data_IF_858807138824
#
_entry.id   IF_858807138824
#
_cell.length_a   1.000
_cell.length_b   1.000
_cell.length_c   1.000
_cell.angle_alpha   90.00
_cell.angle_beta   90.00
_cell.angle_gamma   90.00
#
_symmetry.space_group_name_H-M   'P 1'
#
loop_
_entity.id
_entity.type
_entity.pdbx_description
1 polymer ?
#
# COMPACT_ATOMS: atom_id res chain seq x y z
N UNK A 1 11.25 -1.20 -26.79
CA UNK A 1 11.49 -0.36 -25.96
C UNK A 1 12.11 -1.43 -25.10
N UNK A 2 12.26 -0.79 -23.63
CA UNK A 2 13.11 -1.84 -22.81
C UNK A 2 12.37 -2.64 -22.14
N UNK A 3 12.72 -3.98 -22.17
CA UNK A 3 11.91 -5.43 -21.42
C UNK A 3 12.07 -4.78 -20.03
N UNK A 4 10.87 -4.75 -18.90
CA UNK A 4 10.52 -4.79 -17.60
C UNK A 4 9.99 -6.12 -17.45
N UNK A 5 10.89 -7.21 -16.77
CA UNK A 5 10.28 -7.83 -16.13
C UNK A 5 9.81 -7.94 -14.56
N UNK A 6 8.64 -7.82 -14.19
CA UNK A 6 8.24 -7.93 -12.75
C UNK A 6 7.94 -9.44 -11.92
N UNK A 7 8.24 -9.87 -10.95
CA UNK A 7 8.44 -10.49 -10.37
C UNK A 7 8.31 -10.25 -8.97
N UNK A 8 6.42 -10.88 -8.56
CA UNK A 8 5.76 -10.98 -7.17
C UNK A 8 5.00 -12.08 -7.01
N UNK A 9 4.59 -12.98 -5.94
CA UNK A 9 3.77 -13.80 -5.62
C UNK A 9 2.81 -12.97 -4.60
N UNK A 10 1.62 -13.66 -4.66
CA UNK A 10 0.71 -13.48 -3.39
C UNK A 10 -0.31 -14.99 -3.21
N UNK A 11 -1.08 -15.02 -2.26
CA UNK A 11 -1.67 -15.75 -1.53
C UNK A 11 -2.07 -15.75 -0.43
N UNK A 12 -2.62 -16.77 0.10
CA UNK A 12 -2.86 -17.33 1.82
C UNK A 12 -1.93 -17.35 2.83
N UNK A 13 -0.50 -17.59 2.41
CA UNK A 13 0.32 -17.22 3.06
C UNK A 13 1.36 -15.86 3.20
N UNK A 14 1.22 -14.84 2.24
CA UNK A 14 2.20 -14.23 1.75
C UNK A 14 1.09 -12.92 1.58
N UNK A 15 -0.02 -13.03 1.60
CA UNK A 15 -0.98 -11.51 1.32
C UNK A 15 -0.80 -11.24 -0.18
N UNK A 16 -1.59 -10.01 -0.35
CA UNK A 16 -2.11 -9.74 -1.56
C UNK A 16 -1.02 -8.43 -1.81
N UNK A 17 0.00 -7.57 -0.83
CA UNK A 17 0.01 -6.48 -0.64
C UNK A 17 1.84 -6.29 -1.30
N UNK A 18 2.64 -7.34 -1.73
CA UNK A 18 3.57 -7.64 -2.40
C UNK A 18 2.69 -7.67 -4.68
N UNK A 19 2.25 -8.29 -4.70
CA UNK A 19 1.69 -8.41 -5.79
C UNK A 19 1.20 -6.65 -6.02
N UNK A 20 0.50 -6.57 -5.38
CA UNK A 20 -0.68 -5.11 -5.58
C UNK A 20 0.48 -3.85 -6.03
N UNK A 21 1.66 -3.67 -5.18
CA UNK A 21 1.96 -2.23 -5.05
C UNK A 21 3.19 -2.75 -6.53
N UNK A 22 3.67 -3.93 -6.74
CA UNK A 22 4.22 -4.42 -7.80
C UNK A 22 3.56 -4.38 -9.48
N UNK A 23 2.32 -4.60 -9.37
CA UNK A 23 1.29 -4.16 -10.45
C UNK A 23 1.19 -3.14 -10.84
N UNK A 24 0.98 -2.21 -9.10
CA UNK A 24 0.85 -1.06 -9.98
C UNK A 24 1.96 -0.39 -10.46
N UNK A 25 3.34 -0.95 -9.28
CA UNK A 25 4.52 -0.34 -10.37
C UNK A 25 4.69 -0.45 -11.69
N UNK A 26 4.39 -1.61 -12.46
CA UNK A 26 4.20 -2.09 -13.71
C UNK A 26 3.11 -1.14 -14.51
N UNK A 27 1.64 -0.85 -14.06
CA UNK A 27 0.99 0.54 -14.45
C UNK A 27 1.50 1.53 -14.57
N UNK A 28 2.43 2.08 -13.84
CA UNK A 28 2.99 3.08 -14.28
C UNK A 28 4.07 3.14 -15.03
N UNK A 29 4.72 2.21 -15.52
CA UNK A 29 5.91 1.92 -16.71
C UNK A 29 5.14 1.37 -18.12
N UNK A 30 4.31 0.80 -17.70
CA UNK A 30 3.50 -0.13 -19.30
C UNK A 30 3.48 0.71 -20.65
N UNK A 31 3.55 2.31 -20.12
CA UNK A 31 2.94 2.82 -21.72
C UNK A 31 4.61 3.11 -22.18
N UNK A 32 5.50 3.07 -21.08
CA UNK A 32 7.31 3.76 -21.70
C UNK A 32 8.04 2.20 -22.08
N UNK A 33 7.85 1.44 -21.19
CA UNK A 33 8.08 -0.08 -21.01
C UNK A 33 8.16 -0.92 -21.56
N UNK A 34 8.23 -2.35 -21.92
CA UNK A 34 8.14 -3.41 -22.43
C UNK A 34 7.91 -4.26 -21.00
N UNK A 35 6.74 -3.94 -20.37
CA UNK A 35 6.62 -4.36 -19.32
C UNK A 35 5.82 -6.21 -19.12
N UNK A 36 6.06 -7.23 -18.25
CA UNK A 36 5.85 -8.26 -18.30
C UNK A 36 6.00 -9.04 -16.69
N UNK A 37 4.67 -9.49 -16.47
CA UNK A 37 4.53 -9.84 -14.83
C UNK A 37 4.89 -11.71 -14.60
N UNK A 38 5.53 -12.20 -13.61
CA UNK A 38 5.71 -13.57 -13.82
C UNK A 38 5.01 -13.41 -12.33
N UNK A 39 4.44 -14.60 -12.13
CA UNK A 39 3.76 -15.19 -10.85
C UNK A 39 3.51 -16.86 -10.52
N UNK A 40 3.49 -16.72 -9.20
CA UNK A 40 3.68 -18.60 -9.38
C UNK A 40 1.83 -18.69 -8.93
N UNK A 41 1.08 -19.98 -9.53
CA UNK A 41 -0.14 -20.22 -9.25
C UNK A 41 -1.18 -18.62 -9.02
N UNK A 42 -1.42 -18.28 -9.83
CA UNK A 42 -2.60 -17.19 -9.66
C UNK A 42 -3.78 -17.61 -9.54
N UNK A 43 -4.54 -16.43 -8.55
CA UNK A 43 -5.47 -16.56 -8.45
C UNK A 43 -6.72 -15.78 -9.64
N UNK A 44 -7.60 -16.17 -9.87
CA UNK A 44 -8.59 -15.46 -10.77
C UNK A 44 -8.38 -14.03 -10.39
N UNK A 45 -8.84 -13.69 -9.36
CA UNK A 45 -8.34 -12.17 -8.79
C UNK A 45 -7.34 -11.54 -9.66
N UNK A 46 -6.22 -12.09 -9.42
CA UNK A 46 -4.83 -11.99 -9.97
C UNK A 46 -4.99 -11.76 -11.17
N UNK A 47 -5.05 -12.64 -11.84
CA UNK A 47 -4.85 -12.79 -13.40
C UNK A 47 -6.05 -11.32 -14.05
N UNK A 48 -7.18 -11.10 -13.58
CA UNK A 48 -8.09 -10.07 -14.08
C UNK A 48 -7.33 -8.98 -13.61
N UNK A 49 -6.79 -8.46 -12.51
CA UNK A 49 -5.93 -7.49 -12.40
C UNK A 49 -4.45 -7.34 -13.26
N UNK A 50 -3.89 -8.33 -13.74
CA UNK A 50 -2.73 -8.46 -14.79
C UNK A 50 -2.88 -8.23 -16.09
N UNK A 51 -4.12 -8.80 -16.00
CA UNK A 51 -4.95 -8.36 -17.90
C UNK A 51 -5.37 -6.80 -18.14
N UNK A 52 -5.82 -6.35 -16.98
CA UNK A 52 -5.75 -4.81 -17.64
C UNK A 52 -4.22 -3.91 -17.25
N UNK A 53 -3.08 -4.52 -16.68
CA UNK A 53 -1.78 -3.68 -16.76
C UNK A 53 -0.91 -4.44 -17.72
N UNK A 54 -0.85 -5.62 -17.80
CA UNK A 54 0.31 -6.01 -18.57
C UNK A 54 0.05 -7.69 -18.99
N UNK A 55 0.90 -8.11 -20.42
CA UNK A 55 1.08 -9.71 -20.60
C UNK A 55 1.86 -10.56 -19.06
N UNK A 56 1.53 -11.52 -18.72
CA UNK A 56 1.71 -12.41 -17.57
C UNK A 56 2.33 -13.45 -17.86
N UNK A 57 2.71 -14.78 -17.04
CA UNK A 57 3.31 -15.69 -17.35
C UNK A 57 3.31 -16.38 -15.97
N UNK A 58 2.68 -17.60 -15.57
CA UNK A 58 2.50 -18.25 -14.61
C UNK A 58 3.76 -19.03 -14.51
N UNK A 59 4.17 -19.04 -13.28
CA UNK A 59 5.20 -20.33 -12.73
C UNK A 59 4.87 -21.22 -12.15
N UNK A 60 5.90 -22.93 -12.11
CA UNK A 60 5.19 -23.52 -11.35
C UNK A 60 5.72 -23.04 -10.29
N UNK A 61 4.89 -23.58 -9.10
CA UNK A 61 5.95 -23.16 -7.72
C UNK A 61 6.44 -23.76 -6.82
N UNK A 62 6.83 -25.18 -7.28
CA UNK A 62 8.01 -26.07 -7.25
C UNK A 62 9.53 -25.44 -7.93
N UNK A 63 9.12 -24.86 -8.91
CA UNK A 63 10.17 -24.84 -10.22
C UNK A 63 11.03 -23.32 -10.45
N UNK A 64 9.79 -22.05 -9.98
CA UNK A 64 9.48 -20.69 -9.94
C UNK A 64 10.53 -19.84 -10.41
N UNK A 65 11.76 -20.10 -9.31
CA UNK A 65 12.91 -19.31 -9.26
C UNK A 65 13.72 -19.62 -10.49
N UNK A 66 14.03 -21.17 -10.58
CA UNK A 66 14.80 -21.84 -11.96
C UNK A 66 14.11 -21.55 -12.91
N UNK A 67 12.78 -21.48 -12.88
CA UNK A 67 12.24 -21.20 -14.46
C UNK A 67 12.32 -19.61 -14.64
N UNK A 68 12.05 -18.85 -13.76
CA UNK A 68 11.98 -17.30 -13.92
C UNK A 68 13.56 -17.32 -14.21
N UNK A 69 14.49 -17.82 -13.47
CA UNK A 69 16.02 -17.02 -14.04
C UNK A 69 16.48 -17.85 -15.73
N UNK A 70 15.43 -18.78 -15.92
CA UNK A 70 15.65 -19.57 -17.27
C UNK A 70 15.43 -18.62 -18.71
N UNK A 71 14.03 -17.79 -18.02
CA UNK A 71 13.84 -16.60 -19.21
C UNK A 71 14.23 -15.29 -19.13
N UNK A 72 15.47 -15.21 -18.73
CA UNK A 72 15.79 -14.00 -18.65
C UNK A 72 17.04 -14.00 -19.88
N UNK A 73 17.28 -12.88 -20.38
CA UNK A 73 18.34 -12.97 -21.79
C UNK A 73 18.93 -12.11 -21.62
N UNK A 74 19.16 -11.00 -20.08
CA UNK A 74 20.54 -10.27 -20.11
C UNK A 74 20.20 -9.39 -20.45
N UNK A 75 19.13 -8.49 -21.23
CA UNK A 75 19.18 -7.16 -21.32
C UNK A 75 17.70 -6.59 -20.46
N UNK A 76 17.74 -6.78 -19.69
CA UNK A 76 16.26 -6.93 -19.17
C UNK A 76 16.01 -6.24 -17.69
N UNK A 77 15.13 -5.17 -17.27
CA UNK A 77 15.38 -4.87 -15.65
C UNK A 77 14.43 -5.57 -15.52
N UNK A 78 14.31 -6.49 -13.84
CA UNK A 78 14.08 -7.11 -13.34
C UNK A 78 13.83 -6.31 -11.81
N UNK A 79 12.49 -6.60 -11.79
CA UNK A 79 11.93 -6.34 -10.57
C UNK A 79 11.40 -7.10 -9.66
N UNK A 80 12.31 -7.24 -8.43
CA UNK A 80 11.63 -7.91 -7.32
C UNK A 80 10.49 -7.82 -6.02
N UNK A 81 10.08 -8.02 -5.47
CA UNK A 81 9.10 -8.41 -4.69
C UNK A 81 8.58 -9.16 -4.12
N UNK A 82 8.71 -10.08 -2.63
CA UNK A 82 8.57 -10.56 -1.94
C UNK A 82 9.94 -10.73 -0.96
N UNK A 83 9.29 -11.47 0.22
CA UNK A 83 10.85 -11.82 1.50
C UNK A 83 11.93 -12.83 0.71
N UNK A 84 11.62 -13.95 0.31
CA UNK A 84 12.02 -15.06 -0.18
C UNK A 84 13.38 -15.11 -1.44
N UNK A 85 13.43 -13.56 -1.61
CA UNK A 85 14.31 -13.60 -2.09
C UNK A 85 15.17 -13.66 -2.08
N UNK A 86 16.61 -14.13 -1.72
CA UNK A 86 17.90 -14.16 -1.19
C UNK A 86 18.75 -13.29 -2.27
N UNK A 87 20.16 -13.29 -1.57
CA UNK A 87 20.96 -12.36 -2.25
C UNK A 87 21.65 -12.87 -3.26
N UNK A 88 21.90 -14.59 -3.11
CA UNK A 88 22.54 -15.11 -4.11
C UNK A 88 21.40 -15.35 -5.05
N UNK A 89 20.04 -15.39 -4.94
CA UNK A 89 19.13 -15.54 -5.96
C UNK A 89 19.31 -14.15 -6.87
N UNK A 90 19.43 -12.77 -6.39
CA UNK A 90 19.77 -11.56 -7.25
C UNK A 90 20.83 -11.57 -7.91
N UNK A 91 21.91 -12.30 -7.04
CA UNK A 91 23.50 -12.40 -8.32
C UNK A 91 23.06 -13.16 -9.22
N UNK A 92 22.45 -14.62 -9.20
CA UNK A 92 22.21 -15.13 -10.21
C UNK A 92 21.57 -14.20 -11.26
N UNK A 93 20.48 -13.22 -11.00
CA UNK A 93 20.07 -12.67 -11.87
C UNK A 93 21.24 -11.47 -12.66
N UNK A 94 22.13 -10.93 -12.15
CA UNK A 94 22.97 -9.83 -12.28
C UNK A 94 23.99 -10.73 -13.14
N UNK A 95 24.23 -12.25 -12.87
CA UNK A 95 25.25 -12.62 -13.73
C UNK A 95 24.65 -13.32 -15.18
N UNK A 96 23.32 -12.93 -15.33
CA UNK A 96 22.53 -12.96 -16.80
C UNK A 96 22.65 -11.86 -17.46
N UNK A 97 23.42 -10.52 -16.63
CA UNK A 97 23.47 -9.26 -17.62
C UNK A 97 22.39 -8.26 -16.99
N UNK A 98 21.26 -8.60 -16.45
CA UNK A 98 20.00 -7.89 -16.40
C UNK A 98 20.23 -6.83 -15.38
N UNK A 99 19.55 -5.57 -15.29
CA UNK A 99 19.55 -5.05 -14.20
C UNK A 99 18.31 -5.38 -13.06
N UNK A 100 18.65 -4.81 -12.36
CA UNK A 100 18.23 -5.34 -10.65
C UNK A 100 17.05 -4.46 -10.08
N UNK A 101 16.09 -4.14 -9.67
CA UNK A 101 15.09 -3.29 -9.12
C UNK A 101 14.49 -3.94 -7.86
N UNK A 102 14.86 -4.06 -7.02
CA UNK A 102 14.31 -4.37 -5.49
C UNK A 102 13.14 -3.67 -4.75
N UNK A 103 11.85 -3.83 -4.39
CA UNK A 103 11.31 -3.63 -3.85
C UNK A 103 11.25 -4.04 -2.37
N UNK A 104 11.44 -3.42 -1.31
CA UNK A 104 11.77 -3.74 0.09
C UNK A 104 11.86 -2.80 1.47
N UNK A 105 11.01 -3.92 2.03
CA UNK A 105 11.11 -3.10 3.01
C UNK A 105 11.04 -3.55 5.02
N UNK A 106 12.20 -4.89 4.57
CA UNK A 106 12.78 -5.30 5.63
C UNK A 106 14.42 -5.09 5.73
N UNK A 107 14.98 -4.20 4.84
CA UNK A 107 16.35 -4.04 5.14
C UNK A 107 17.45 -5.32 5.69
N UNK A 108 16.84 -6.62 5.81
CA UNK A 108 17.96 -7.45 6.27
C UNK A 108 18.50 -8.17 5.59
N UNK A 109 19.00 -8.28 4.41
CA UNK A 109 20.04 -8.86 3.42
C UNK A 109 21.03 -7.88 3.07
N UNK A 110 22.09 -8.46 2.45
CA UNK A 110 22.91 -7.38 1.52
C UNK A 110 22.27 -7.67 0.25
N UNK A 111 22.34 -6.47 -0.35
CA UNK A 111 21.30 -6.41 -2.34
C UNK A 111 22.85 -6.24 -2.71
N UNK A 112 22.16 -6.80 -4.15
CA UNK A 112 23.24 -6.46 -5.46
C UNK A 112 22.45 -6.05 -6.34
N UNK A 113 21.43 -5.01 -6.33
CA UNK A 113 20.21 -4.36 -6.87
C UNK A 113 21.07 -3.05 -7.45
N UNK A 114 20.40 -2.82 -8.68
CA UNK A 114 20.98 -1.19 -9.22
C UNK A 114 20.04 0.13 -8.58
N UNK A 115 18.83 -0.91 -8.27
CA UNK A 115 17.82 0.48 -7.02
C UNK A 115 17.24 -0.41 -6.51
N UNK A 116 17.08 0.09 -5.42
CA UNK A 116 16.18 -0.48 -4.20
C UNK A 116 14.96 0.74 -3.67
N UNK A 117 13.85 -0.08 -3.81
CA UNK A 117 12.68 0.59 -3.45
C UNK A 117 12.34 1.09 -2.60
N UNK A 118 11.87 1.90 -1.36
CA UNK A 118 10.92 1.34 -0.18
C UNK A 118 10.22 2.91 0.41
N UNK A 119 8.77 2.74 0.35
CA UNK A 119 8.14 3.62 0.41
C UNK A 119 7.88 4.39 1.71
N UNK A 120 8.52 3.71 2.67
CA UNK A 120 8.44 3.74 3.84
C UNK A 120 8.93 5.41 4.46
N UNK A 121 9.66 6.85 5.21
CA UNK A 121 9.53 7.40 5.75
C UNK A 121 10.62 8.04 6.26
N UNK A 122 10.85 6.47 7.05
CA UNK A 122 12.09 6.73 8.12
C UNK A 122 13.17 5.72 7.67
N UNK A 123 13.45 5.59 6.26
CA UNK A 123 14.25 4.73 5.50
C UNK A 123 15.41 5.64 5.09
N UNK A 124 16.85 5.02 5.44
CA UNK A 124 17.97 6.10 4.76
C UNK A 124 18.72 5.44 4.18
N UNK A 125 19.46 5.54 2.98
CA UNK A 125 20.59 4.49 2.62
C UNK A 125 21.69 3.83 3.59
N UNK A 126 21.48 4.48 4.82
CA UNK A 126 22.42 3.56 6.14
C UNK A 126 22.00 2.72 6.93
N UNK A 127 20.59 2.78 6.05
CA UNK A 127 20.19 1.41 6.99
C UNK A 127 20.14 0.03 6.29
N UNK A 128 20.58 -0.39 4.55
CA UNK A 128 20.50 -0.87 3.97
C UNK A 128 22.12 -1.28 3.44
N UNK A 129 22.39 -2.64 3.91
CA UNK A 129 23.60 -3.75 3.01
C UNK A 129 23.66 -3.58 1.41
N UNK A 130 24.36 -2.95 1.19
CA UNK A 130 24.01 -3.15 -0.43
C UNK A 130 25.58 -2.67 -1.39
N UNK A 131 25.61 -2.92 -3.14
CA UNK A 131 26.66 -2.85 -3.10
C UNK A 131 27.15 -1.01 -3.83
N UNK A 132 28.26 -0.58 -3.61
CA UNK A 132 28.15 0.77 -4.20
C UNK A 132 27.41 1.64 -4.69
N UNK A 133 27.16 0.93 -6.25
CA UNK A 133 26.57 1.61 -7.43
C UNK A 133 25.17 1.34 -7.21
N UNK A 134 24.64 0.70 -5.87
CA UNK A 134 22.83 1.21 -5.78
C UNK A 134 22.43 2.44 -5.52
N UNK A 135 21.52 2.62 -5.95
CA UNK A 135 20.67 3.99 -6.36
C UNK A 135 19.44 3.23 -5.38
N UNK A 136 18.89 4.40 -4.50
CA UNK A 136 18.01 4.41 -3.62
C UNK A 136 16.29 5.67 -4.10
N UNK A 137 15.34 4.93 -3.83
CA UNK A 137 13.99 5.46 -4.07
C UNK A 137 12.87 5.36 -3.49
N UNK A 138 13.28 6.32 -2.15
CA UNK A 138 12.86 6.24 -0.89
C UNK A 138 11.89 7.01 -0.48
N UNK A 139 10.86 6.91 0.62
CA UNK A 139 9.75 7.58 1.17
C UNK A 139 8.49 7.83 0.32
N UNK A 140 7.44 8.67 0.43
CA UNK A 140 6.23 8.59 0.45
C UNK A 140 6.08 8.90 -1.37
N UNK A 141 7.20 9.90 -1.62
CA UNK A 141 7.50 10.56 -3.27
C UNK A 141 7.36 9.73 -4.42
N UNK A 142 7.95 7.79 -3.51
CA UNK A 142 8.22 6.74 -4.53
C UNK A 142 7.07 5.91 -3.95
N UNK A 143 5.75 6.21 -3.47
CA UNK A 143 5.05 5.21 -3.26
C UNK A 143 3.95 4.76 -4.29
N UNK A 144 4.05 2.98 -4.42
CA UNK A 144 3.37 2.25 -5.05
C UNK A 144 2.10 1.82 -5.23
N UNK A 145 1.22 3.07 -5.41
CA UNK A 145 -0.09 3.56 -5.77
C UNK A 145 -0.69 2.86 -7.10
N UNK A 146 -1.83 2.44 -6.65
CA UNK A 146 -2.71 2.39 -8.00
C UNK A 146 -3.01 3.75 -8.86
N UNK A 147 -3.34 3.98 -9.84
CA UNK A 147 -3.36 4.93 -10.88
C UNK A 147 -4.45 5.63 -10.02
N UNK A 148 -6.14 5.32 -10.06
CA UNK A 148 -6.95 6.16 -8.88
C UNK A 148 -6.55 7.05 -8.17
N UNK A 149 -5.78 6.78 -7.09
CA UNK A 149 -4.72 7.65 -5.65
C UNK A 149 -4.17 8.63 -6.45
N UNK A 150 -2.89 8.10 -7.01
CA UNK A 150 -2.60 9.84 -8.20
C UNK A 150 -3.18 10.46 -8.66
N UNK A 151 -4.26 10.34 -9.47
CA UNK A 151 -6.12 10.46 -10.05
C UNK A 151 -6.18 11.89 -9.24
N UNK A 152 -6.50 11.18 -7.47
CA UNK A 152 -7.11 11.95 -6.67
C UNK A 152 -6.40 12.86 -5.85
N UNK A 153 -4.31 12.65 -6.08
CA UNK A 153 -3.89 13.82 -5.59
C UNK A 153 -4.27 14.94 -6.56
N UNK A 154 -4.46 14.75 -7.81
CA UNK A 154 -4.48 16.60 -8.71
C UNK A 154 -5.55 17.01 -8.13
N UNK A 155 -6.41 16.84 -7.39
CA UNK A 155 -8.23 17.66 -7.40
C UNK A 155 -7.83 17.63 -5.59
N UNK A 156 -6.71 17.19 -5.13
CA UNK A 156 -6.79 17.61 -3.27
C UNK A 156 -6.75 18.83 -3.13
N UNK A 157 -6.39 19.98 -3.62
CA UNK A 157 -6.56 21.49 -3.77
C UNK A 157 -8.05 21.84 -3.58
N UNK A 158 -8.78 21.24 -4.01
CA UNK A 158 -10.14 21.73 -4.77
C UNK A 158 -11.36 21.07 -3.42
N UNK A 159 -10.56 20.57 -2.59
CA UNK A 159 -11.44 19.97 -1.05
C UNK A 159 -11.67 20.76 0.28
N UNK A 160 -12.85 20.49 0.44
CA UNK A 160 -13.58 21.03 1.57
C UNK A 160 -12.31 20.90 2.65
N UNK A 161 -12.45 22.12 3.39
CA UNK A 161 -11.50 21.51 4.65
C UNK A 161 -13.05 20.84 5.46
N UNK A 162 -12.42 20.36 6.67
CA UNK A 162 -13.32 19.49 7.58
C UNK A 162 -13.87 20.83 8.07
N UNK A 163 -15.21 20.97 7.82
CA UNK A 163 -15.90 22.21 8.32
C UNK A 163 -16.41 21.64 9.85
N UNK A 164 -15.91 22.72 11.03
CA UNK A 164 -15.49 22.39 12.43
C UNK A 164 -17.07 22.46 13.26
N UNK A 165 -18.15 22.33 12.00
CA UNK A 165 -19.80 21.98 12.93
C UNK A 165 -20.34 21.40 12.18
N UNK A 166 -19.97 20.59 11.37
CA UNK A 166 -21.39 19.46 10.49
C UNK A 166 -20.40 18.03 11.01
N UNK A 167 -21.32 17.45 11.03
CA UNK A 167 -21.04 15.99 11.70
C UNK A 167 -20.43 15.03 10.11
N UNK A 168 -19.45 13.88 10.79
CA UNK A 168 -18.20 13.32 10.03
C UNK A 168 -18.97 12.69 9.48
N UNK A 169 -18.25 12.12 8.42
CA UNK A 169 -18.42 10.81 7.62
C UNK A 169 -17.21 10.34 7.49
N UNK A 170 -17.33 8.82 8.12
CA UNK A 170 -16.18 8.05 8.82
C UNK A 170 -15.98 7.13 7.55
N UNK A 171 -14.66 6.87 6.98
CA UNK A 171 -14.22 5.19 6.99
C UNK A 171 -13.64 4.94 8.38
N UNK A 172 -13.65 3.32 7.90
CA UNK A 172 -12.90 2.39 8.71
C UNK A 172 -13.09 1.29 8.15
N UNK A 173 -11.56 0.84 8.11
CA UNK A 173 -11.06 -0.74 7.34
C UNK A 173 -10.13 -0.99 8.14
N UNK A 174 -9.71 -2.32 8.48
CA UNK A 174 -8.32 -3.13 8.53
C UNK A 174 -8.07 -4.47 8.31
N UNK A 175 -8.11 -4.25 7.10
CA UNK A 175 -7.77 -4.84 6.31
C UNK A 175 -8.81 -6.48 5.82
N UNK A 176 -8.05 -6.82 4.88
CA UNK A 176 -9.40 -7.99 4.50
C UNK A 176 -9.56 -9.00 5.43
N UNK A 177 -8.93 -9.82 6.45
CA UNK A 177 -9.04 -10.58 7.11
C UNK A 177 -9.51 -10.18 8.30
N UNK A 178 -9.38 -9.41 9.47
CA UNK A 178 -9.75 -8.45 10.73
C UNK A 178 -10.18 -9.45 11.83
N UNK A 179 -9.06 -10.28 11.62
CA UNK A 179 -9.81 -11.52 12.45
C UNK A 179 -9.55 -10.96 14.08
N UNK A 180 -9.31 -9.96 14.57
CA UNK A 180 -9.35 -9.59 15.84
C UNK A 180 -10.94 -8.46 16.11
N UNK A 181 -11.88 -8.42 14.94
CA UNK A 181 -12.83 -8.14 14.60
C UNK A 181 -12.53 -6.25 15.41
N UNK A 182 -11.45 -5.71 14.66
CA UNK A 182 -11.01 -4.25 15.09
C UNK A 182 -12.23 -3.28 14.28
N UNK A 183 -12.86 -3.75 13.61
CA UNK A 183 -13.53 -2.78 12.68
C UNK A 183 -14.79 -2.77 13.38
N UNK A 184 -15.28 -3.90 13.65
CA UNK A 184 -16.80 -3.73 14.86
C UNK A 184 -16.61 -3.28 16.18
N UNK A 185 -15.08 -3.28 16.97
CA UNK A 185 -14.73 -2.64 18.12
C UNK A 185 -14.76 -1.06 17.63
N UNK A 186 -14.28 -0.59 16.70
CA UNK A 186 -14.02 0.93 16.12
C UNK A 186 -15.54 1.52 16.08
N UNK A 187 -16.21 0.88 15.29
CA UNK A 187 -17.67 1.21 14.85
C UNK A 187 -18.38 1.34 16.38
N UNK A 188 -18.84 0.11 17.07
CA UNK A 188 -19.47 0.12 18.29
C UNK A 188 -18.80 1.52 19.48
N UNK A 189 -17.50 1.78 19.55
CA UNK A 189 -16.91 2.61 19.97
C UNK A 189 -17.54 4.16 20.16
N UNK A 190 -17.62 4.61 18.78
CA UNK A 190 -18.25 5.67 17.59
C UNK A 190 -19.66 6.12 17.59
N UNK A 191 -20.10 4.54 16.78
CA UNK A 191 -21.69 5.45 16.04
C UNK A 191 -22.52 5.96 16.98
N UNK A 192 -22.68 6.16 18.20
CA UNK A 192 -23.54 6.65 18.82
C UNK A 192 -22.84 7.98 18.95
N UNK A 193 -21.57 8.71 18.63
CA UNK A 193 -21.60 10.29 19.22
C UNK A 193 -22.12 10.95 17.97
N UNK A 194 -22.81 12.17 18.13
CA UNK A 194 -23.68 13.23 17.78
C UNK A 194 -22.62 13.80 16.44
N UNK A 195 -21.23 14.01 16.52
CA UNK A 195 -20.18 14.44 16.13
C UNK A 195 -20.33 12.87 14.72
N UNK A 196 -20.95 12.05 14.37
CA UNK A 196 -21.06 10.89 13.50
C UNK A 196 -22.31 10.98 12.54
N UNK A 197 -22.24 11.23 11.75
CA UNK A 197 -23.16 11.40 10.57
C UNK A 197 -23.00 10.04 10.20
N UNK A 198 -22.11 9.08 9.62
CA UNK A 198 -22.26 8.20 8.75
C UNK A 198 -20.63 7.14 8.83
N UNK A 199 -20.76 5.71 8.82
CA UNK A 199 -19.63 5.14 8.78
C UNK A 199 -19.69 3.93 7.79
N UNK A 200 -18.75 4.23 7.17
CA UNK A 200 -18.77 3.01 6.25
C UNK A 200 -16.85 2.07 6.30
N UNK A 201 -18.01 1.33 6.25
CA UNK A 201 -16.92 -0.22 6.83
C UNK A 201 -16.55 -1.11 5.65
N UNK A 202 -15.26 -0.95 5.34
CA UNK A 202 -14.31 -1.59 4.14
C UNK A 202 -14.23 -2.78 4.60
N UNK A 203 -14.68 -3.97 4.45
CA UNK A 203 -14.53 -5.19 5.37
C UNK A 203 -14.19 -6.38 3.48
N UNK A 204 -13.61 -7.22 4.49
CA UNK A 204 -13.44 -8.31 3.59
C UNK A 204 -14.51 -9.28 3.37
N UNK A 205 -14.08 -10.45 2.46
CA UNK A 205 -14.94 -11.71 1.94
C UNK A 205 -15.61 -12.19 3.54
N UNK A 206 -14.31 -12.70 4.10
CA UNK A 206 -14.18 -13.27 5.52
C UNK A 206 -14.82 -13.20 6.37
N UNK A 207 -15.06 -11.52 6.52
CA UNK A 207 -15.62 -10.47 7.45
C UNK A 207 -17.28 -11.17 7.95
N UNK A 208 -17.57 -11.63 9.14
CA UNK A 208 -18.71 -12.13 9.05
C UNK A 208 -19.87 -11.26 9.60
N UNK A 209 -21.17 -12.17 8.98
CA UNK A 209 -22.27 -11.00 9.27
C UNK A 209 -22.40 -10.93 10.87
N UNK A 210 -21.79 -11.82 11.82
CA UNK A 210 -22.29 -11.89 12.70
C UNK A 210 -21.77 -11.03 13.50
N UNK A 211 -20.94 -10.43 13.39
CA UNK A 211 -19.48 -9.10 13.88
C UNK A 211 -20.29 -7.85 13.09
N UNK A 212 -21.65 -7.71 12.29
CA UNK A 212 -21.82 -6.42 12.14
C UNK A 212 -22.89 -6.19 12.79
N UNK A 213 -22.83 -4.52 13.17
CA UNK A 213 -23.26 -3.94 13.69
C UNK A 213 -24.87 -3.12 12.88
N UNK A 214 -26.07 -3.64 13.31
CA UNK A 214 -27.42 -3.01 13.04
C UNK A 214 -27.66 -1.42 13.56
N UNK A 215 -27.08 -0.63 12.06
CA UNK A 215 -27.32 0.65 12.81
C UNK A 215 -27.37 1.45 11.44
N UNK A 216 -28.78 2.41 11.44
CA UNK A 216 -29.24 3.00 10.17
C UNK A 216 -27.81 3.94 9.90
N UNK A 217 -27.32 4.21 10.72
CA UNK A 217 -25.69 4.69 10.51
C UNK A 217 -24.66 4.34 9.56
N UNK A 218 -24.66 2.85 9.80
CA UNK A 218 -23.46 1.72 9.20
C UNK A 218 -23.77 1.39 8.28
N UNK A 219 -22.69 1.29 7.52
CA UNK A 219 -22.89 0.72 5.86
C UNK A 219 -21.27 -0.38 5.77
N UNK A 220 -21.53 -1.53 5.23
CA UNK A 220 -20.67 -2.55 4.90
C UNK A 220 -20.36 -2.48 3.45
N UNK A 221 -19.08 -2.21 2.74
CA UNK A 221 -19.10 -2.31 1.51
C UNK A 221 -17.60 -3.48 1.56
N UNK A 222 -17.75 -4.42 0.49
CA UNK A 222 -17.10 -5.77 0.21
C UNK A 222 -16.31 -5.46 -1.10
N UNK A 223 -15.12 -6.11 -1.83
CA UNK A 223 -14.49 -5.96 -2.88
C UNK A 223 -14.42 -4.74 -3.69
N UNK A 224 -14.22 -3.91 -3.29
CA UNK A 224 -14.25 -2.13 -4.06
C UNK A 224 -12.69 -1.89 -4.41
N UNK A 225 -13.18 -1.41 -6.01
CA UNK A 225 -11.71 -1.26 -6.99
C UNK A 225 -11.29 -0.07 -5.87
N UNK A 226 -10.40 0.29 -6.92
CA UNK A 226 -8.92 1.41 -6.59
C UNK A 226 -10.17 2.52 -6.83
N UNK A 227 -10.88 2.74 -7.60
CA UNK A 227 -11.64 3.66 -8.17
C UNK A 227 -12.62 3.70 -6.98
N UNK A 228 -13.44 3.16 -5.72
CA UNK A 228 -14.10 3.19 -5.68
C UNK A 228 -13.78 3.54 -4.29
N UNK A 229 -12.62 2.79 -3.89
CA UNK A 229 -11.75 3.68 -2.47
C UNK A 229 -10.79 5.01 -2.40
N UNK A 230 -10.78 5.11 -3.94
CA UNK A 230 -10.75 6.66 -3.66
C UNK A 230 -11.72 7.47 -3.90
N UNK A 231 -12.52 6.91 -4.46
CA UNK A 231 -13.89 7.66 -4.42
C UNK A 231 -14.10 8.09 -3.27
N UNK A 232 -14.41 6.81 -2.09
CA UNK A 232 -14.72 6.87 -1.04
C UNK A 232 -14.10 7.79 0.06
N UNK A 233 -12.76 7.91 -0.08
CA UNK A 233 -11.42 8.27 0.64
C UNK A 233 -11.64 9.75 0.43
N UNK A 234 -11.99 10.14 -0.77
CA UNK A 234 -12.24 11.42 -1.54
C UNK A 234 -13.78 11.99 -0.93
N UNK A 235 -14.63 11.44 -0.91
CA UNK A 235 -16.31 11.74 -0.30
C UNK A 235 -16.28 12.17 1.26
N UNK A 236 -15.51 11.25 1.86
CA UNK A 236 -15.53 11.32 3.02
C UNK A 236 -14.39 12.12 4.57
N UNK A 237 -15.22 12.61 5.43
CA UNK A 237 -13.78 13.52 6.17
C UNK A 237 -13.05 12.87 7.01
N UNK A 238 -12.88 11.27 7.53
CA UNK A 238 -12.08 10.87 8.66
C UNK A 238 -12.05 9.52 8.10
N UNK A 239 -10.72 9.03 8.16
CA UNK A 239 -10.63 7.65 7.81
C UNK A 239 -9.61 7.29 8.87
N UNK A 240 -10.30 5.54 9.52
CA UNK A 240 -10.08 5.33 10.76
C UNK A 240 -9.14 4.23 10.07
N UNK A 241 -7.26 3.79 10.39
CA UNK A 241 -6.74 2.82 9.54
C UNK A 241 -5.98 2.01 10.56
N UNK A 242 -4.92 0.90 10.61
CA UNK A 242 -4.49 0.82 10.88
C UNK A 242 -2.96 0.64 9.68
N UNK A 243 -1.76 1.30 10.41
CA UNK A 243 -0.76 1.73 9.57
C UNK A 243 -0.52 0.69 8.50
N UNK A 244 -0.45 0.76 7.01
CA UNK A 244 -0.63 0.10 6.06
C UNK A 244 -0.20 0.71 5.20
N UNK A 245 -0.24 -0.31 3.88
CA UNK A 245 -0.44 0.37 2.58
C UNK A 245 -1.62 0.94 2.02
N UNK A 246 -3.07 0.78 2.92
CA UNK A 246 -3.99 1.72 2.27
C UNK A 246 -4.08 3.15 3.36
N UNK A 247 -3.40 3.26 4.35
CA UNK A 247 -2.73 4.87 4.76
C UNK A 247 -2.18 5.61 3.67
N UNK A 248 -1.42 4.75 2.62
CA UNK A 248 -0.88 5.80 1.98
C UNK A 248 -1.45 5.87 0.80
N UNK A 249 -2.73 5.20 0.52
CA UNK A 249 -3.43 5.25 -0.10
C UNK A 249 -4.65 6.44 0.18
N UNK A 250 -5.31 6.54 1.35
CA UNK A 250 -6.08 7.56 2.39
C UNK A 250 -5.18 9.10 2.23
N UNK A 251 -3.44 8.61 2.19
CA UNK A 251 -2.94 10.19 2.12
C UNK A 251 -2.87 10.72 0.84
N UNK A 252 -2.60 9.95 -0.06
CA UNK A 252 -2.72 10.63 -1.70
C UNK A 252 -3.93 10.80 -1.96
N UNK A 253 -5.01 10.46 -1.31
CA UNK A 253 -6.74 11.12 -1.38
C UNK A 253 -6.89 12.25 -0.55
N UNK A 254 -5.71 12.85 0.34
CA UNK A 254 -6.23 13.62 1.30
C UNK A 254 -7.37 13.73 2.28
N UNK A 255 -7.27 12.56 2.42
CA UNK A 255 -8.55 12.73 3.65
C UNK A 255 -7.94 12.98 5.34
N UNK A 256 -8.53 13.18 6.22
CA UNK A 256 -7.90 13.08 7.32
C UNK A 256 -7.98 11.76 8.15
N UNK A 257 -6.93 11.35 8.63
CA UNK A 257 -6.38 9.88 9.04
C UNK A 257 -6.22 9.94 10.32
N UNK A 258 -6.87 9.03 11.18
CA UNK A 258 -6.96 8.84 12.79
C UNK A 258 -6.61 7.11 12.41
N UNK A 259 -4.70 7.39 12.87
CA UNK A 259 -4.27 6.18 13.04
C UNK A 259 -3.82 5.18 13.81
N UNK A 260 -3.47 4.07 13.74
CA UNK A 260 -3.03 3.27 14.70
C UNK A 260 -2.26 1.90 14.58
N UNK A 261 -1.72 0.92 15.06
CA UNK A 261 -1.48 -0.22 14.89
C UNK A 261 -1.79 -1.70 15.59
N UNK A 262 -1.90 -2.64 15.02
CA UNK A 262 -2.30 -3.82 15.94
C UNK A 262 -1.05 -5.10 16.06
N UNK A 263 -0.77 -5.26 14.77
CA UNK A 263 0.67 -5.87 14.96
C UNK A 263 2.36 -5.35 14.71
N UNK A 264 3.31 -5.75 15.13
CA UNK A 264 4.64 -5.38 15.08
C UNK A 264 5.12 -5.03 13.87
N UNK A 265 5.15 -5.06 12.72
CA UNK A 265 5.67 -4.58 11.73
C UNK A 265 4.56 -3.18 11.40
N UNK A 266 3.59 -3.12 12.16
CA UNK A 266 3.05 -2.01 11.53
C UNK A 266 3.36 -0.33 12.55
N UNK A 267 4.37 -1.06 13.33
CA UNK A 267 4.22 0.33 14.55
C UNK A 267 5.44 1.31 13.69
N UNK A 268 6.30 0.72 13.55
CA UNK A 268 7.29 1.65 12.92
C UNK A 268 6.74 2.51 11.84
N UNK A 269 6.07 2.68 11.02
CA UNK A 269 5.08 2.97 10.55
C UNK A 269 4.46 4.03 10.90
N UNK A 270 3.52 3.68 11.60
CA UNK A 270 2.89 4.06 12.76
C UNK A 270 3.51 5.54 13.38
N UNK A 271 5.13 5.06 13.69
CA UNK A 271 5.45 6.15 14.29
C UNK A 271 5.96 6.98 13.42
N UNK A 272 6.43 6.99 12.25
CA UNK A 272 6.86 7.21 11.36
C UNK A 272 5.78 8.37 10.39
N UNK A 273 4.67 8.05 10.57
CA UNK A 273 3.63 9.05 10.20
C UNK A 273 2.80 9.95 11.08
N UNK A 274 3.56 9.36 12.27
CA UNK A 274 2.98 10.42 13.53
C UNK A 274 3.92 11.41 13.88
N UNK A 275 5.37 11.06 13.74
CA UNK A 275 6.72 12.27 13.93
C UNK A 275 6.22 13.20 12.23
N UNK A 276 5.84 12.60 11.28
CA UNK A 276 5.96 13.71 9.99
C UNK A 276 4.30 14.44 10.35
N UNK A 277 4.06 14.28 11.61
CA UNK A 277 2.38 14.86 11.39
C UNK A 277 1.60 14.65 10.63
N UNK A 278 1.66 13.50 9.40
CA UNK A 278 0.58 13.12 8.55
C UNK A 278 -0.86 12.49 8.80
N UNK A 279 -0.69 12.23 10.60
CA UNK A 279 -1.51 11.47 11.13
C UNK A 279 -2.14 11.74 12.60
N UNK A 280 -3.40 11.54 12.88
CA UNK A 280 -3.79 11.87 14.40
C UNK A 280 -3.81 10.44 15.01
N UNK A 281 -2.77 10.39 15.78
CA UNK A 281 -2.82 8.45 16.13
C UNK A 281 -3.04 8.51 17.82
N UNK A 282 -3.99 6.92 17.74
CA UNK A 282 -4.24 6.29 18.52
C UNK A 282 -3.85 5.42 19.30
N UNK A 283 -2.49 4.86 19.06
CA UNK A 283 -1.85 4.46 19.44
C UNK A 283 -1.91 2.81 18.89
N UNK A 284 -1.85 1.57 20.16
CA UNK A 284 -2.17 0.54 19.60
C UNK A 284 -3.53 0.22 19.87
N UNK A 285 -4.24 -0.51 18.79
CA UNK A 285 -5.47 -0.74 18.47
C UNK A 285 -6.24 -1.98 20.00
N UNK A 286 -5.16 -2.55 20.30
CA UNK A 286 -5.20 -3.51 21.46
C UNK A 286 -5.50 -2.98 23.11
N UNK A 287 -4.98 -1.95 23.09
CA UNK A 287 -5.03 -1.06 24.29
C UNK A 287 -6.37 -1.26 24.62
N UNK A 288 -6.64 -1.24 25.91
CA UNK A 288 -8.10 -0.95 26.96
C UNK A 288 -8.51 0.67 26.55
N UNK A 289 -7.66 1.57 26.43
CA UNK A 289 -7.76 2.52 26.73
C UNK A 289 -8.11 3.27 25.19
N UNK A 290 -7.54 2.55 24.09
CA UNK A 290 -7.89 3.39 22.62
C UNK A 290 -9.17 3.85 22.50
N UNK A 291 -10.17 3.30 22.63
CA UNK A 291 -11.59 3.61 22.08
C UNK A 291 -11.81 5.26 23.44
N UNK A 292 -11.61 5.61 24.49
CA UNK A 292 -11.25 6.44 24.65
C UNK A 292 -10.35 7.43 24.00
N UNK A 293 -9.22 7.15 23.71
CA UNK A 293 -8.73 8.32 22.83
C UNK A 293 -9.05 8.76 21.26
N UNK A 294 -9.73 7.13 20.69
CA UNK A 294 -10.11 7.64 19.43
C UNK A 294 -11.11 8.73 19.39
N UNK A 295 -11.95 8.45 20.85
CA UNK A 295 -13.36 9.72 20.52
C UNK A 295 -13.08 11.12 21.13
N UNK A 296 -11.76 11.31 21.95
CA UNK A 296 -11.30 12.34 22.46
C UNK A 296 -10.70 12.87 20.95
N UNK A 297 -9.98 12.18 20.31
CA UNK A 297 -9.56 12.68 19.02
C UNK A 297 -10.45 13.03 17.92
N UNK A 298 -11.21 12.60 18.09
CA UNK A 298 -13.17 12.68 17.11
C UNK A 298 -13.68 13.93 17.34
N UNK A 299 -13.53 14.41 18.58
CA UNK A 299 -14.36 15.54 19.68
C UNK A 299 -13.42 16.75 19.00
N UNK A 300 -12.17 16.19 18.34
CA UNK A 300 -10.85 17.52 18.66
C UNK A 300 -10.60 17.54 16.80
N UNK A 301 -10.86 17.29 16.18
CA UNK A 301 -10.27 16.73 14.44
C UNK A 301 -10.07 18.48 13.97
N UNK A 302 -8.41 17.53 13.50
CA UNK A 302 -8.18 19.02 12.39
C UNK A 302 -7.86 17.83 10.96
N UNK A 303 -7.50 18.78 10.30
CA UNK A 303 -7.15 18.69 8.97
C UNK A 303 -5.77 18.33 9.33
N UNK A 304 -4.70 17.54 8.88
CA UNK A 304 -3.76 17.25 8.31
C UNK A 304 -3.22 17.58 7.14
N UNK A 305 -2.14 18.19 6.77
CA UNK A 305 -1.93 18.49 5.62
C UNK A 305 -0.75 16.92 4.97
N UNK A 306 -1.46 16.04 4.41
CA UNK A 306 -0.35 15.09 4.10
C UNK A 306 0.29 15.05 2.84
N UNK A 307 1.52 16.48 2.65
CA UNK A 307 1.39 16.55 0.80
C UNK A 307 2.79 16.00 0.02
N UNK A 308 2.93 14.37 0.70
CA UNK A 308 4.55 14.07 0.86
C UNK A 308 3.96 13.33 -0.62
N UNK A 309 2.69 12.33 -0.89
CA UNK A 309 2.46 11.89 -2.10
C UNK A 309 2.27 12.64 -3.00
N UNK A 310 2.69 12.71 -4.01
CA UNK A 310 2.14 13.47 -5.62
C UNK A 310 1.63 12.62 -7.11
N UNK A 311 1.12 13.31 -7.55
CA UNK A 311 0.72 12.99 -8.98
C UNK A 311 1.40 13.29 -10.20
N UNK A 312 3.01 13.17 -9.67
CA UNK A 312 3.87 12.82 -10.51
C UNK A 312 4.95 12.03 -9.88
N UNK A 313 4.59 11.17 -8.95
CA UNK A 313 5.09 9.57 -8.42
C UNK A 313 5.53 8.61 -9.87
N UNK A 314 4.36 8.66 -10.79
CA UNK A 314 4.92 7.92 -11.77
C UNK A 314 5.81 8.25 -12.98
N UNK A 315 6.09 10.16 -13.32
CA UNK A 315 6.96 10.59 -13.64
C UNK A 315 8.18 10.21 -13.37
N UNK A 316 8.02 10.07 -12.15
CA UNK A 316 9.66 9.93 -11.59
C UNK A 316 9.73 8.30 -11.56
N UNK A 317 9.63 7.77 -11.84
CA UNK A 317 9.39 6.24 -11.40
C UNK A 317 9.44 5.86 -12.75
N UNK A 318 9.04 6.99 -13.72
CA UNK A 318 9.39 6.71 -15.53
C UNK A 318 10.88 7.34 -15.97
N UNK A 319 11.10 8.48 -15.56
CA UNK A 319 12.68 8.70 -15.51
C UNK A 319 13.66 7.83 -14.63
N UNK A 320 13.28 7.41 -13.53
CA UNK A 320 14.40 6.22 -12.57
C UNK A 320 14.83 5.39 -13.37
N UNK A 321 13.90 4.66 -13.84
CA UNK A 321 13.72 3.38 -14.74
C UNK A 321 14.91 4.07 -15.92
N UNK A 322 14.49 4.77 -16.95
CA UNK A 322 15.50 5.19 -18.28
C UNK A 322 16.81 5.90 -17.49
N UNK A 323 17.21 6.02 -15.85
CA UNK A 323 18.52 6.09 -15.56
C UNK A 323 18.87 5.05 -15.49
N UNK A 324 19.03 3.70 -15.25
CA UNK A 324 19.60 2.76 -14.45
C UNK A 324 19.56 1.62 -16.22
#
# INVERSE_FOLDING_TARGET
>A
MQRVLFRADAGAGIGYGHFIRTLALADMLKDDFDCTFYTSEPTPYQEAQMETVSPYVTLREKEKLNQFIDCLKGDEIVVLDNYFYTTDYQRQIKAKGCKLVCIDDLHDKHFVADLIINQAINVTPEDYSCEPYTKFAFGLGFSLLRKPFFEACKNREERHSVKKDEALDVVVAFGGSDYLDLTGKVISGIERLDIVHSITAIVGDSYSLGCMIDSCKVNYLKNLSAQEIANLFTSSDVAILPASTMMNEALACGITIIGGYYVQNQENDYYAFMLANMIMGVGDYLDTDVMSRLRSILLRITQKDGNAITAETPSRFIQLFKSI
#
